data_IF_484604636129
#
_entry.id   IF_484604636129
#
_cell.length_a   1.000
_cell.length_b   1.000
_cell.length_c   1.000
_cell.angle_alpha   90.00
_cell.angle_beta   90.00
_cell.angle_gamma   90.00
#
_symmetry.space_group_name_H-M   'P 1'
#
loop_
_entity.id
_entity.type
_entity.pdbx_description
1 polymer ?
#
# COMPACT_ATOMS: atom_id res chain seq x y z
N UNK A 1 20.50 9.86 -7.03
CA UNK A 1 19.57 9.83 -6.11
C UNK A 1 20.27 10.21 -4.86
N UNK A 2 21.11 9.26 -4.29
CA UNK A 2 22.06 9.64 -2.45
C UNK A 2 22.15 11.05 -2.43
N UNK A 3 22.49 11.97 -3.58
CA UNK A 3 22.76 13.18 -3.19
C UNK A 3 21.57 13.84 -3.16
N UNK A 4 20.77 13.91 -3.74
CA UNK A 4 18.83 14.70 -3.54
C UNK A 4 18.53 14.18 -2.32
N UNK A 5 18.69 12.86 -1.66
CA UNK A 5 18.10 12.80 -0.56
C UNK A 5 19.05 13.22 0.55
N UNK A 6 20.25 13.56 0.86
CA UNK A 6 21.19 14.12 1.67
C UNK A 6 20.53 15.82 1.57
N UNK A 7 20.74 16.29 0.40
CA UNK A 7 19.90 17.70 0.27
C UNK A 7 18.48 17.83 0.97
N UNK A 8 18.03 17.09 0.78
CA UNK A 8 16.55 17.18 1.76
C UNK A 8 16.64 17.04 2.77
N UNK A 9 17.64 15.87 3.43
CA UNK A 9 17.41 15.80 4.79
C UNK A 9 17.95 17.17 5.26
N UNK A 10 19.32 17.97 4.84
CA UNK A 10 19.64 19.17 4.99
C UNK A 10 18.98 20.37 4.97
N UNK A 11 17.67 19.91 4.24
CA UNK A 11 16.76 21.38 4.12
C UNK A 11 15.34 20.67 5.34
N UNK A 12 15.34 19.87 5.89
CA UNK A 12 14.63 19.34 6.81
C UNK A 12 15.07 19.97 7.99
N UNK A 13 16.26 19.44 8.86
CA UNK A 13 17.71 20.00 9.62
C UNK A 13 17.67 21.52 9.51
N UNK A 14 17.62 22.35 8.25
CA UNK A 14 17.99 23.65 8.16
C UNK A 14 16.15 24.46 8.74
N UNK A 15 14.92 23.73 8.10
CA UNK A 15 13.79 24.14 8.63
C UNK A 15 13.52 24.06 10.12
N UNK A 16 13.66 23.15 11.02
CA UNK A 16 14.11 23.17 12.34
C UNK A 16 14.84 23.69 13.09
N UNK A 17 16.46 24.07 12.75
CA UNK A 17 16.81 25.17 13.09
C UNK A 17 16.53 26.81 13.32
N UNK A 18 15.74 26.90 11.52
CA UNK A 18 15.18 28.14 11.29
C UNK A 18 13.89 28.85 12.34
N UNK A 19 12.72 27.74 12.71
CA UNK A 19 12.35 27.83 13.69
C UNK A 19 13.00 27.81 15.11
N UNK A 20 14.11 27.10 15.29
CA UNK A 20 14.53 27.51 16.48
C UNK A 20 15.43 28.71 16.99
N UNK A 21 15.77 29.38 15.73
CA UNK A 21 16.56 30.43 15.74
C UNK A 21 15.19 31.65 16.14
N UNK A 22 14.00 31.31 15.08
CA UNK A 22 13.22 32.21 15.35
C UNK A 22 12.74 32.63 16.97
N UNK A 23 12.54 31.01 17.66
CA UNK A 23 11.89 30.96 19.02
C UNK A 23 13.20 31.41 19.96
N UNK A 24 14.71 31.50 19.79
CA UNK A 24 15.57 32.16 20.33
C UNK A 24 15.31 33.89 20.34
N UNK A 25 15.25 34.57 19.02
CA UNK A 25 15.17 35.27 18.60
C UNK A 25 13.80 36.37 19.45
N UNK A 26 12.78 36.05 19.24
CA UNK A 26 11.48 36.31 19.98
C UNK A 26 11.44 36.33 21.93
N UNK A 27 12.31 34.81 22.09
CA UNK A 27 12.65 35.06 23.49
C UNK A 27 13.76 36.07 23.94
N UNK A 28 14.38 36.35 22.99
CA UNK A 28 15.16 37.48 23.47
C UNK A 28 14.81 38.77 23.52
N UNK A 29 13.86 39.49 22.72
CA UNK A 29 13.01 40.36 22.28
C UNK A 29 12.22 40.63 23.89
N UNK A 30 11.57 39.67 24.03
CA UNK A 30 10.53 39.41 25.54
C UNK A 30 11.66 39.74 26.56
N UNK A 31 12.46 39.10 26.42
CA UNK A 31 13.55 39.61 27.90
C UNK A 31 13.50 40.57 28.02
N UNK A 32 13.67 41.74 28.96
CA UNK A 32 13.57 43.02 29.71
C UNK A 32 15.01 43.40 29.59
N UNK A 33 16.26 42.30 30.27
CA UNK A 33 17.74 42.22 29.80
C UNK A 33 18.04 40.96 29.70
N UNK A 34 18.63 40.80 27.87
CA UNK A 34 19.38 40.03 27.38
C UNK A 34 20.09 39.17 28.31
N UNK A 35 20.44 38.23 28.74
CA UNK A 35 21.62 37.39 29.34
C UNK A 35 22.76 37.14 28.10
N UNK A 36 23.88 37.36 28.36
CA UNK A 36 25.17 36.91 27.66
C UNK A 36 25.31 36.06 26.82
N UNK A 37 24.79 34.87 27.30
CA UNK A 37 24.35 33.13 27.54
C UNK A 37 23.59 32.84 26.23
N UNK A 38 22.26 33.57 25.79
CA UNK A 38 21.36 34.45 24.93
C UNK A 38 21.69 34.64 23.62
N UNK A 39 22.49 35.80 23.56
CA UNK A 39 23.30 36.23 23.05
C UNK A 39 24.16 35.60 21.98
N UNK A 40 25.10 35.07 22.58
CA UNK A 40 26.14 34.01 21.85
C UNK A 40 25.05 32.71 21.74
N UNK A 41 23.70 31.71 21.98
CA UNK A 41 23.13 31.32 21.40
C UNK A 41 22.57 31.56 19.95
N UNK A 42 21.83 32.35 19.94
CA UNK A 42 21.66 33.38 18.99
C UNK A 42 22.69 33.57 17.57
N UNK A 43 23.78 34.45 18.55
CA UNK A 43 25.33 34.14 16.93
C UNK A 43 25.06 32.38 16.71
N UNK A 44 25.29 31.46 17.54
CA UNK A 44 26.01 30.10 17.65
C UNK A 44 24.34 29.53 16.13
N UNK A 45 23.20 30.16 16.51
CA UNK A 45 22.24 29.41 15.86
C UNK A 45 22.23 29.88 14.92
N UNK A 46 22.80 31.18 14.42
CA UNK A 46 22.79 32.05 12.71
C UNK A 46 23.78 31.30 12.12
N UNK A 47 25.07 31.42 12.62
CA UNK A 47 26.14 30.10 11.84
C UNK A 47 25.61 28.73 11.57
N UNK A 48 24.94 28.31 12.48
CA UNK A 48 24.76 26.90 11.92
C UNK A 48 23.52 27.26 10.76
N UNK A 49 22.70 27.95 11.00
CA UNK A 49 21.22 28.28 10.12
C UNK A 49 22.51 28.39 8.79
N UNK A 50 23.14 29.66 8.59
CA UNK A 50 24.06 30.08 7.20
C UNK A 50 24.72 28.56 6.25
N UNK A 51 25.49 27.64 7.29
CA UNK A 51 25.53 26.79 6.79
C UNK A 51 25.29 25.59 6.17
N UNK A 52 24.32 25.35 6.95
CA UNK A 52 22.95 24.49 6.19
C UNK A 52 22.69 24.84 5.21
N UNK A 53 21.77 26.74 5.12
CA UNK A 53 21.68 26.59 3.98
C UNK A 53 22.73 26.06 2.98
N UNK A 54 24.25 26.43 2.75
CA UNK A 54 24.57 26.09 1.83
C UNK A 54 24.83 24.75 1.76
N UNK A 55 24.27 23.86 2.52
CA UNK A 55 24.33 22.49 2.20
C UNK A 55 23.17 21.57 1.92
N UNK A 56 22.10 22.78 1.55
CA UNK A 56 20.73 22.37 1.83
C UNK A 56 20.06 22.06 0.27
N UNK A 57 18.82 22.43 -0.04
CA UNK A 57 18.19 22.78 -1.14
C UNK A 57 18.28 24.19 -1.72
N UNK A 58 18.42 25.17 -0.09
CA UNK A 58 18.42 26.86 -0.68
C UNK A 58 19.09 27.49 -1.53
N UNK A 59 20.32 26.40 -1.77
CA UNK A 59 21.67 27.21 -2.64
C UNK A 59 21.92 26.41 -3.97
N UNK A 60 20.40 26.01 -4.11
CA UNK A 60 20.89 25.34 -5.47
C UNK A 60 19.75 25.70 -6.14
N UNK A 61 20.14 25.62 -8.01
CA UNK A 61 19.40 26.32 -8.48
C UNK A 61 17.80 25.82 -9.26
N UNK A 62 17.11 26.00 -9.13
CA UNK A 62 16.08 25.20 -10.07
C UNK A 62 16.31 23.75 -10.90
N UNK A 63 17.18 23.98 -11.56
CA UNK A 63 17.36 23.53 -12.98
C UNK A 63 18.75 22.51 -12.35
N UNK A 64 19.25 23.04 -11.65
CA UNK A 64 20.44 21.79 -10.51
C UNK A 64 18.98 20.11 -9.57
N UNK A 65 17.99 21.09 -9.56
CA UNK A 65 17.09 20.29 -8.71
C UNK A 65 16.40 19.76 -10.06
N UNK A 66 15.68 20.33 -11.09
CA UNK A 66 15.00 19.36 -11.91
C UNK A 66 15.90 18.37 -12.64
N UNK A 67 16.87 18.47 -12.91
CA UNK A 67 18.56 17.09 -12.92
C UNK A 67 18.03 16.51 -12.79
N UNK A 68 18.27 16.68 -11.12
CA UNK A 68 18.30 15.51 -10.26
C UNK A 68 16.98 14.60 -10.44
N UNK A 69 15.85 15.56 -10.72
CA UNK A 69 14.75 14.84 -10.50
C UNK A 69 14.23 13.70 -11.38
N UNK A 70 15.11 14.62 -12.70
CA UNK A 70 14.45 13.50 -14.54
C UNK A 70 15.52 11.97 -13.88
N UNK A 71 16.61 12.42 -13.48
CA UNK A 71 17.36 10.75 -12.81
C UNK A 71 16.33 9.85 -11.95
N UNK A 72 15.59 10.84 -11.32
CA UNK A 72 14.90 9.80 -10.34
C UNK A 72 13.28 8.74 -11.08
N UNK A 73 13.20 10.11 -12.01
CA UNK A 73 11.45 9.73 -12.71
C UNK A 73 12.12 9.07 -14.17
N UNK A 74 13.31 8.55 -14.45
CA UNK A 74 13.66 7.49 -15.13
C UNK A 74 14.42 6.26 -14.40
N UNK A 75 14.87 6.59 -13.51
CA UNK A 75 14.55 5.08 -12.31
C UNK A 75 13.11 4.47 -12.54
N UNK A 76 12.23 5.54 -12.25
CA UNK A 76 11.12 4.98 -11.72
C UNK A 76 10.14 4.14 -12.48
N UNK A 77 10.62 4.77 -13.88
CA UNK A 77 10.10 4.54 -15.21
C UNK A 77 10.47 3.34 -15.39
N UNK A 78 11.78 2.57 -15.30
CA UNK A 78 12.80 1.32 -15.41
C UNK A 78 11.90 0.32 -14.74
N UNK A 79 11.98 0.77 -12.85
CA UNK A 79 11.90 -0.34 -12.16
C UNK A 79 9.81 -0.01 -12.39
N UNK A 80 9.29 0.20 -13.01
CA UNK A 80 7.85 0.09 -13.25
C UNK A 80 7.93 -1.15 -14.54
N UNK A 81 8.94 -0.59 -15.71
CA UNK A 81 8.96 -1.32 -16.84
C UNK A 81 9.53 -2.86 -16.53
N UNK A 82 10.42 -2.81 -15.78
CA UNK A 82 10.40 -4.39 -15.27
C UNK A 82 9.61 -5.49 -14.74
N UNK A 83 8.86 -4.41 -13.52
CA UNK A 83 7.52 -5.17 -12.68
C UNK A 83 6.68 -5.52 -13.57
N UNK A 84 5.92 -4.86 -14.57
CA UNK A 84 5.30 -4.99 -15.17
C UNK A 84 5.06 -5.63 -16.62
N UNK A 85 6.53 -5.79 -17.29
CA UNK A 85 6.95 -6.16 -18.37
C UNK A 85 7.95 -7.10 -19.03
N UNK A 86 8.42 -7.49 -17.74
CA UNK A 86 9.23 -8.75 -18.06
C UNK A 86 8.67 -9.83 -18.50
N UNK A 87 7.21 -9.74 -18.64
CA UNK A 87 6.61 -11.85 -18.94
C UNK A 87 6.19 -11.71 -20.53
N UNK A 88 6.50 -10.64 -21.21
CA UNK A 88 6.14 -10.43 -22.83
C UNK A 88 7.11 -10.52 -23.78
N UNK A 89 7.93 -11.66 -23.46
CA UNK A 89 9.31 -11.97 -24.63
C UNK A 89 9.01 -11.64 -25.61
N UNK A 90 7.03 -11.97 -26.18
CA UNK A 90 6.69 -11.92 -27.60
C UNK A 90 5.90 -10.84 -28.37
N UNK A 91 5.91 -9.56 -27.39
CA UNK A 91 5.70 -8.15 -28.29
C UNK A 91 6.16 -7.45 -28.86
N UNK A 92 6.29 -7.88 -30.13
CA UNK A 92 7.58 -7.27 -31.31
C UNK A 92 6.75 -6.19 -31.45
N UNK A 93 7.65 -5.20 -31.62
CA UNK A 93 7.20 -3.64 -31.94
C UNK A 93 6.19 -3.28 -32.14
N UNK A 94 5.89 -2.19 -30.95
CA UNK A 94 4.97 -1.17 -31.01
C UNK A 94 5.78 0.02 -30.08
N UNK A 95 6.80 0.54 -30.72
CA UNK A 95 7.25 1.20 -29.49
C UNK A 95 7.25 2.97 -29.78
N UNK A 96 6.65 3.58 -28.66
CA UNK A 96 6.11 4.48 -28.55
C UNK A 96 5.10 4.48 -26.89
N UNK A 97 5.94 5.95 -26.17
CA UNK A 97 5.93 5.96 -24.69
C UNK A 97 4.17 6.06 -24.67
N UNK A 98 3.98 6.60 -25.59
CA UNK A 98 2.04 6.95 -25.77
C UNK A 98 1.75 5.43 -25.57
N UNK A 99 1.68 4.48 -26.68
CA UNK A 99 1.34 3.00 -26.62
C UNK A 99 1.52 2.29 -25.01
N UNK A 100 2.67 2.56 -24.44
CA UNK A 100 2.81 2.24 -23.16
C UNK A 100 1.61 2.55 -22.28
N UNK A 101 1.74 4.10 -21.99
CA UNK A 101 0.96 4.64 -21.29
C UNK A 101 -0.64 3.94 -21.70
N UNK A 102 -0.62 4.31 -22.46
CA UNK A 102 -2.35 3.75 -22.68
C UNK A 102 -2.62 2.27 -22.28
N UNK A 103 -1.63 1.74 -22.41
CA UNK A 103 -1.48 0.03 -22.64
C UNK A 103 -1.75 0.00 -20.48
N UNK A 104 -0.95 0.45 -20.23
CA UNK A 104 -0.56 0.62 -18.81
C UNK A 104 -2.07 1.35 -17.97
N UNK A 105 -2.77 2.16 -18.82
CA UNK A 105 -4.24 2.17 -17.95
C UNK A 105 -5.24 1.26 -18.62
N UNK A 106 -5.10 0.56 -19.93
CA UNK A 106 -6.26 -0.22 -20.12
C UNK A 106 -5.70 -1.98 -18.78
N UNK A 107 -4.88 -2.01 -18.52
CA UNK A 107 -4.81 -3.12 -17.14
C UNK A 107 -4.53 -2.81 -15.91
N UNK A 108 -5.61 -3.72 -15.18
CA UNK A 108 -5.58 -3.46 -13.78
C UNK A 108 -4.12 -3.40 -13.45
N UNK A 109 -2.71 -3.95 -13.82
CA UNK A 109 -1.88 -4.58 -13.70
C UNK A 109 -1.97 -5.62 -12.65
N UNK A 110 -0.64 -6.78 -12.46
CA UNK A 110 -0.82 -7.38 -11.75
C UNK A 110 -1.63 -7.31 -10.38
N UNK A 111 -1.26 -6.44 -10.12
CA UNK A 111 -1.90 -6.14 -8.35
C UNK A 111 -3.22 -6.00 -8.33
N UNK A 112 -3.88 -5.04 -9.60
CA UNK A 112 -5.65 -4.82 -9.50
C UNK A 112 -6.24 -6.48 -10.48
N UNK A 113 -5.26 -7.02 -10.77
CA UNK A 113 -5.95 -8.34 -11.04
C UNK A 113 -6.03 -9.41 -10.23
N UNK A 114 -4.82 -8.93 -9.30
CA UNK A 114 -5.11 -10.03 -7.62
C UNK A 114 -5.85 -8.83 -7.07
N UNK A 115 -6.31 -7.99 -7.16
CA UNK A 115 -7.14 -7.47 -6.08
C UNK A 115 -8.59 -7.81 -6.66
N UNK A 116 -9.07 -7.94 -8.00
CA UNK A 116 -10.08 -8.03 -8.62
C UNK A 116 -10.77 -9.79 -8.30
N UNK A 117 -9.94 -10.74 -8.36
CA UNK A 117 -9.90 -11.67 -7.97
C UNK A 117 -10.08 -11.73 -6.73
N UNK A 118 -9.67 -11.04 -5.60
CA UNK A 118 -10.26 -10.99 -4.34
C UNK A 118 -11.46 -10.86 -3.92
N UNK A 119 -11.90 -10.06 -4.76
CA UNK A 119 -13.28 -9.25 -4.45
C UNK A 119 -14.42 -9.90 -5.01
N UNK A 120 -14.07 -11.23 -6.26
CA UNK A 120 -15.10 -12.12 -6.75
C UNK A 120 -15.11 -12.94 -5.23
N UNK A 121 -13.50 -13.80 -4.96
CA UNK A 121 -14.10 -14.77 -4.36
C UNK A 121 -14.60 -13.92 -2.95
N UNK A 122 -14.76 -13.03 -2.62
CA UNK A 122 -15.30 -12.50 -1.12
C UNK A 122 -16.88 -12.66 -1.88
N UNK A 123 -17.25 -11.71 -2.61
CA UNK A 123 -18.49 -11.88 -3.06
C UNK A 123 -19.28 -13.45 -3.51
N UNK A 124 -18.05 -14.15 -3.90
CA UNK A 124 -18.82 -15.63 -3.73
C UNK A 124 -18.64 -16.22 -2.44
N UNK A 125 -18.13 -16.58 -1.38
CA UNK A 125 -18.42 -16.25 0.10
C UNK A 125 -19.60 -15.25 0.41
N UNK A 126 -19.68 -14.46 0.29
CA UNK A 126 -21.23 -14.14 0.92
C UNK A 126 -22.72 -14.80 0.46
N UNK A 127 -22.59 -15.06 -0.73
CA UNK A 127 -23.55 -15.83 -1.72
C UNK A 127 -23.61 -17.19 -0.95
N UNK A 128 -22.22 -17.98 -1.09
CA UNK A 128 -22.36 -19.19 -0.19
C UNK A 128 -23.00 -19.22 1.02
N UNK A 129 -23.08 -17.93 2.24
CA UNK A 129 -23.31 -17.87 3.03
C UNK A 129 -24.79 -17.49 3.15
N UNK A 130 -25.59 -16.97 2.16
CA UNK A 130 -26.78 -16.47 1.84
C UNK A 130 -27.83 -17.94 1.43
N UNK A 131 -28.70 -17.38 2.67
CA UNK A 131 -30.17 -18.50 2.79
C UNK A 131 -31.18 -17.65 3.08
N UNK A 132 -32.03 -17.92 2.65
CA UNK A 132 -32.81 -18.29 1.62
C UNK A 132 -32.57 -17.37 0.38
N UNK A 133 -33.32 -16.49 0.56
CA UNK A 133 -32.86 -15.18 -0.38
C UNK A 133 -31.84 -14.81 -1.42
N UNK A 134 -30.87 -15.13 -2.53
CA UNK A 134 -30.38 -14.62 -3.33
C UNK A 134 -30.73 -13.85 -4.20
N UNK A 135 -30.66 -12.66 -3.71
CA UNK A 135 -30.98 -11.55 -4.78
C UNK A 135 -31.30 -11.49 -6.21
N UNK A 136 -32.14 -11.48 -6.80
CA UNK A 136 -32.14 -11.65 -8.03
C UNK A 136 -31.57 -11.33 -9.13
N UNK A 137 -30.75 -10.10 -8.47
CA UNK A 137 -29.64 -9.86 -9.44
C UNK A 137 -28.20 -10.17 -9.32
N UNK A 138 -28.56 -11.01 -8.29
CA UNK A 138 -26.94 -10.97 -7.43
C UNK A 138 -26.12 -12.66 -8.64
N UNK A 139 -26.77 -13.21 -9.42
CA UNK A 139 -25.99 -13.84 -10.31
C UNK A 139 -25.66 -12.88 -11.50
N UNK A 140 -26.38 -11.91 -12.49
CA UNK A 140 -26.06 -11.30 -12.61
C UNK A 140 -24.79 -10.19 -12.46
N UNK A 141 -24.86 -9.86 -11.23
CA UNK A 141 -23.89 -8.86 -10.71
C UNK A 141 -22.54 -9.49 -10.28
N UNK A 142 -22.64 -11.15 -9.59
CA UNK A 142 -21.46 -11.69 -9.91
C UNK A 142 -20.78 -11.97 -11.36
N UNK A 143 -21.75 -12.51 -12.35
CA UNK A 143 -21.04 -12.63 -13.53
C UNK A 143 -20.43 -11.46 -14.28
N UNK A 144 -21.09 -9.88 -14.00
CA UNK A 144 -20.11 -8.87 -14.15
C UNK A 144 -18.80 -8.49 -13.63
N UNK A 145 -19.04 -8.77 -12.36
CA UNK A 145 -17.85 -8.96 -11.41
C UNK A 145 -16.88 -10.23 -11.78
N UNK A 146 -16.86 -10.93 -12.87
CA UNK A 146 -15.81 -11.48 -13.46
C UNK A 146 -14.46 -11.54 -14.06
N UNK A 147 -13.27 -11.25 -13.56
CA UNK A 147 -12.73 -11.34 -14.45
C UNK A 147 -12.51 -11.68 -16.22
N UNK A 148 -11.76 -10.51 -16.97
CA UNK A 148 -12.26 -11.16 -18.90
C UNK A 148 -11.60 -12.45 -18.82
N UNK A 149 -10.75 -12.99 -18.38
CA UNK A 149 -10.11 -14.44 -18.84
C UNK A 149 -11.18 -15.38 -18.45
N UNK A 150 -11.79 -14.99 -17.24
CA UNK A 150 -12.78 -16.34 -16.39
C UNK A 150 -14.10 -16.65 -17.69
N UNK A 151 -14.43 -15.48 -18.16
CA UNK A 151 -15.94 -15.43 -18.33
C UNK A 151 -15.93 -16.12 -19.94
N UNK A 152 -15.27 -15.90 -20.63
CA UNK A 152 -15.13 -16.79 -22.16
C UNK A 152 -14.94 -18.45 -21.59
N UNK A 153 -14.24 -18.76 -20.65
CA UNK A 153 -14.24 -19.78 -20.36
C UNK A 153 -15.74 -20.52 -19.59
N UNK A 154 -16.00 -19.88 -19.13
CA UNK A 154 -17.13 -20.01 -18.08
C UNK A 154 -18.45 -20.47 -19.22
N UNK A 155 -18.74 -19.12 -19.99
CA UNK A 155 -19.49 -19.35 -21.72
C UNK A 155 -19.17 -20.78 -22.24
N UNK A 156 -17.78 -21.18 -22.60
CA UNK A 156 -17.87 -22.55 -23.03
C UNK A 156 -18.35 -23.62 -22.51
N UNK A 157 -17.81 -23.78 -21.14
CA UNK A 157 -18.16 -24.87 -19.67
C UNK A 157 -19.94 -24.83 -20.09
N UNK A 158 -20.53 -23.48 -19.85
CA UNK A 158 -22.03 -23.67 -20.18
C UNK A 158 -22.85 -24.08 -21.22
N UNK A 159 -22.12 -24.26 -22.12
CA UNK A 159 -22.16 -24.62 -23.44
C UNK A 159 -22.22 -25.99 -23.75
N UNK A 160 -21.28 -26.86 -23.16
CA UNK A 160 -20.82 -28.09 -23.24
C UNK A 160 -21.60 -28.46 -22.29
N UNK A 161 -22.94 -28.92 -21.97
CA UNK A 161 -23.50 -29.60 -20.59
C UNK A 161 -22.47 -31.04 -20.38
N UNK A 162 -22.26 -30.76 -19.00
CA UNK A 162 -21.24 -32.41 -18.80
C UNK A 162 -22.35 -33.73 -18.40
N UNK A 163 -22.09 -34.47 -19.16
CA UNK A 163 -23.42 -35.39 -19.20
C UNK A 163 -23.03 -36.25 -18.32
N UNK A 164 -22.46 -36.15 -17.44
CA UNK A 164 -22.37 -36.99 -16.50
C UNK A 164 -22.63 -36.68 -14.85
N UNK A 165 -22.58 -35.08 -15.19
CA UNK A 165 -22.31 -34.56 -13.33
C UNK A 165 -23.71 -33.71 -12.46
N UNK A 166 -24.00 -34.96 -12.40
CA UNK A 166 -25.48 -34.64 -11.53
C UNK A 166 -25.02 -34.29 -10.13
N UNK A 167 -24.44 -33.49 -9.53
CA UNK A 167 -24.55 -33.13 -8.19
C UNK A 167 -26.09 -32.97 -7.51
N UNK A 168 -25.83 -32.85 -6.72
CA UNK A 168 -27.40 -32.76 -5.67
C UNK A 168 -26.86 -31.11 -4.99
N UNK A 169 -27.43 -30.38 -4.73
CA UNK A 169 -27.32 -28.95 -4.19
C UNK A 169 -26.62 -29.15 -3.14
N UNK A 170 -27.13 -30.19 -2.14
CA UNK A 170 -25.88 -30.36 -1.04
C UNK A 170 -24.51 -30.44 -1.88
N UNK A 171 -24.49 -31.30 -2.29
CA UNK A 171 -22.71 -31.69 -3.14
C UNK A 171 -22.22 -30.33 -3.76
N UNK A 172 -22.62 -29.98 -4.56
CA UNK A 172 -22.49 -28.42 -4.90
C UNK A 172 -22.30 -27.28 -3.84
N UNK A 173 -23.21 -26.95 -2.45
CA UNK A 173 -22.65 -26.10 -1.42
C UNK A 173 -21.68 -26.92 -0.68
N UNK A 174 -21.42 -27.96 -0.77
CA UNK A 174 -19.85 -28.58 -0.09
C UNK A 174 -18.85 -28.78 -0.57
N UNK A 175 -19.09 -28.35 -2.18
CA UNK A 175 -18.04 -28.46 -2.73
C UNK A 175 -16.91 -26.89 -3.06
N UNK A 176 -18.38 -25.84 -3.16
CA UNK A 176 -18.41 -24.84 -2.88
C UNK A 176 -17.54 -24.06 -1.52
N UNK A 177 -17.97 -24.50 -0.40
CA UNK A 177 -17.34 -24.63 0.45
C UNK A 177 -16.04 -24.98 1.16
N UNK A 178 -15.72 -26.26 0.56
CA UNK A 178 -14.51 -26.92 0.70
C UNK A 178 -13.20 -25.93 -0.30
N UNK A 179 -13.78 -25.37 -1.16
CA UNK A 179 -12.85 -24.32 -2.16
C UNK A 179 -12.68 -22.98 -1.43
N UNK A 180 -13.89 -22.00 -0.91
CA UNK A 180 -13.87 -21.03 -0.49
C UNK A 180 -12.69 -21.15 0.91
N UNK A 181 -13.08 -22.47 1.62
CA UNK A 181 -12.03 -22.08 3.02
C UNK A 181 -10.35 -21.94 2.56
N UNK A 182 -9.90 -22.22 1.69
CA UNK A 182 -8.68 -21.82 1.48
C UNK A 182 -8.38 -20.28 0.66
N UNK A 183 -9.58 -19.99 -0.38
CA UNK A 183 -9.70 -19.25 -0.88
C UNK A 183 -9.52 -17.89 0.06
N UNK A 184 -10.64 -18.12 0.69
CA UNK A 184 -11.26 -16.23 1.43
C UNK A 184 -9.85 -16.01 2.48
N UNK A 185 -8.82 -16.35 2.78
CA UNK A 185 -8.03 -16.09 3.61
C UNK A 185 -6.77 -15.51 3.23
N UNK A 186 -6.64 -15.91 1.75
CA UNK A 186 -5.75 -15.44 0.85
C UNK A 186 -6.47 -13.97 -0.04
N UNK A 187 -7.88 -14.12 -0.09
CA UNK A 187 -8.69 -13.14 -0.93
C UNK A 187 -8.65 -11.70 0.41
N UNK A 188 -9.16 -11.97 1.32
CA UNK A 188 -8.80 -10.88 2.18
C UNK A 188 -7.65 -10.47 2.48
N UNK A 189 -6.29 -11.12 2.18
CA UNK A 189 -4.81 -10.54 2.92
C UNK A 189 -4.43 -9.97 1.75
N UNK A 190 -4.81 -10.23 0.40
CA UNK A 190 -4.88 -8.89 -0.96
C UNK A 190 -5.79 -8.12 -0.52
N UNK A 191 -6.78 -7.78 -0.15
CA UNK A 191 -7.69 -7.04 0.04
C UNK A 191 -7.39 -6.01 1.29
N UNK A 192 -6.93 -6.43 1.91
CA UNK A 192 -6.21 -5.80 3.42
C UNK A 192 -4.91 -5.67 3.13
N UNK A 193 -3.99 -5.91 2.43
CA UNK A 193 -2.67 -5.18 1.40
C UNK A 193 -2.94 -4.21 0.98
N UNK A 194 -3.93 -4.12 -0.29
CA UNK A 194 -4.38 -3.37 -1.01
C UNK A 194 -4.68 -1.81 0.12
N UNK A 195 -5.59 -2.23 1.12
CA UNK A 195 -6.20 -0.82 1.72
C UNK A 195 -5.23 -0.50 2.24
N UNK A 196 -4.30 -1.05 3.32
CA UNK A 196 -3.45 -0.54 4.28
C UNK A 196 -1.94 -1.05 4.25
N UNK A 197 -1.49 -1.60 3.02
CA UNK A 197 -0.14 -1.70 2.64
C UNK A 197 0.18 -2.73 4.03
N UNK A 198 -0.37 -3.59 4.37
CA UNK A 198 -0.14 -4.55 5.45
C UNK A 198 -0.03 -5.99 5.30
N UNK A 199 0.83 -6.94 5.16
CA UNK A 199 0.33 -8.63 4.69
C UNK A 199 0.32 -9.52 6.01
N UNK A 200 -0.19 -10.65 6.14
CA UNK A 200 -0.32 -11.08 7.49
C UNK A 200 -0.76 -10.11 8.68
N UNK A 201 -1.99 -11.28 9.25
CA UNK A 201 -2.56 -10.58 9.89
C UNK A 201 -2.14 -10.59 11.65
N UNK A 202 -1.56 -9.01 12.00
CA UNK A 202 -1.55 -8.87 13.34
C UNK A 202 -3.02 -8.64 14.16
N UNK A 203 -3.06 -9.90 14.58
CA UNK A 203 -4.16 -10.16 15.40
C UNK A 203 -3.79 -9.45 16.84
N UNK A 204 -3.90 -8.13 17.49
CA UNK A 204 -3.15 -7.53 18.68
C UNK A 204 -4.49 -7.59 19.52
N UNK A 205 -4.69 -8.64 20.00
CA UNK A 205 -5.62 -9.14 21.50
C UNK A 205 -5.65 -8.60 22.75
N UNK A 206 -6.34 -7.52 22.83
CA UNK A 206 -6.27 -6.64 23.94
C UNK A 206 -7.16 -7.25 25.13
N UNK A 207 -6.54 -8.36 25.74
CA UNK A 207 -7.06 -8.75 27.41
C UNK A 207 -7.00 -7.66 28.76
N UNK A 208 -8.27 -7.10 29.07
CA UNK A 208 -7.74 -6.77 30.16
C UNK A 208 -8.40 -7.75 31.45
N UNK A 209 -7.49 -8.26 32.27
CA UNK A 209 -7.65 -8.74 33.69
C UNK A 209 -8.11 -7.75 34.42
N UNK A 210 -8.70 -7.61 35.17
CA UNK A 210 -9.32 -6.55 36.25
C UNK A 210 -8.61 -7.57 37.59
N UNK A 211 -7.54 -7.24 37.66
CA UNK A 211 -6.95 -8.10 39.55
C UNK A 211 -7.89 -6.89 40.43
N UNK A 212 -8.44 -7.70 41.57
CA UNK A 212 -8.73 -6.30 42.77
C UNK A 212 -7.36 -5.84 43.58
N UNK A 213 -7.24 -4.93 43.74
CA UNK A 213 -6.51 -3.69 44.65
C UNK A 213 -5.49 -2.97 43.59
N UNK A 214 -6.30 -2.42 42.85
CA UNK A 214 -5.44 -0.83 42.16
C UNK A 214 -4.35 -0.89 41.70
N UNK A 215 -3.84 -1.64 40.86
CA UNK A 215 -3.46 -1.43 39.73
C UNK A 215 -3.52 -2.06 38.15
N UNK A 216 -3.57 -1.08 37.45
CA UNK A 216 -3.81 -1.39 36.08
C UNK A 216 -2.83 -1.88 35.47
N UNK A 217 -2.23 -3.04 35.35
CA UNK A 217 -1.07 -3.18 34.30
C UNK A 217 -1.28 -3.76 33.15
N UNK A 218 -1.52 -3.04 32.20
CA UNK A 218 -2.01 -3.41 30.66
C UNK A 218 -0.59 -4.88 29.96
N UNK A 219 -0.45 -5.72 30.02
CA UNK A 219 0.90 -6.60 29.25
C UNK A 219 0.48 -6.71 27.83
N UNK A 220 1.34 -5.84 27.26
CA UNK A 220 1.03 -5.94 25.69
C UNK A 220 1.79 -7.55 25.05
N UNK A 221 1.36 -8.67 24.92
CA UNK A 221 2.05 -9.66 24.38
C UNK A 221 2.08 -9.77 23.26
N UNK A 222 2.99 -9.80 22.45
CA UNK A 222 3.19 -9.57 20.93
C UNK A 222 3.68 -11.36 20.18
N UNK A 223 2.73 -11.64 20.08
CA UNK A 223 3.14 -12.98 19.57
C UNK A 223 3.02 -13.16 18.24
N UNK A 224 4.21 -13.94 17.76
CA UNK A 224 4.20 -13.63 16.28
C UNK A 224 3.99 -15.54 16.26
N UNK A 225 2.88 -15.89 15.28
CA UNK A 225 2.30 -17.70 15.01
C UNK A 225 3.06 -17.41 13.46
N UNK A 226 3.87 -18.24 12.87
CA UNK A 226 4.33 -18.31 11.68
C UNK A 226 3.30 -19.18 10.77
N UNK A 227 2.96 -18.16 9.86
CA UNK A 227 1.77 -19.16 9.03
C UNK A 227 1.80 -20.05 8.47
N UNK A 228 0.72 -21.27 9.01
CA UNK A 228 1.05 -22.69 9.43
C UNK A 228 0.46 -23.04 8.65
N UNK A 229 1.22 -23.78 7.30
CA UNK A 229 0.35 -24.11 6.35
C UNK A 229 -0.20 -25.64 6.03
N UNK A 230 -1.47 -25.96 5.98
CA UNK A 230 -2.18 -26.85 6.74
C UNK A 230 -1.35 -28.17 5.52
N UNK A 231 -0.87 -29.18 6.13
CA UNK A 231 -0.81 -30.37 5.80
C UNK A 231 -1.73 -31.04 5.32
#
# INVERSE_FOLDING_TARGET
MKYLIRLAQHTRVLHEEMLALDRLEHAYYVAAIPVRKQIDAIKNQRGAVKVLKCKSLWSKSMDDIVEKLVEIVDFMRLQINEAFWKSHADAKQSSGELHIAINLMKTLGATGLALHYADVILQLKALALASPAVPQNAGEALYQALPPGIKPVLRTQLRIPDKDQTMTRAAVRAEMNRVLRWLVPAAESTRRYHVNGVFGGLRVSMSTKQTGSNKKVGSVSVTCSPMQMPK
#
